data_IF_227461098300
#
_entry.id   IF_227461098300
#
_cell.length_a   1.000
_cell.length_b   1.000
_cell.length_c   1.000
_cell.angle_alpha   90.00
_cell.angle_beta   90.00
_cell.angle_gamma   90.00
#
_symmetry.space_group_name_H-M   'P 1'
#
loop_
_entity.id
_entity.type
_entity.pdbx_description
1 polymer ?
#
# COMPACT_ATOMS: atom_id res chain seq x y z
N UNK A 1 14.28 -12.79 4.50
CA UNK A 1 12.85 -13.19 4.77
C UNK A 1 12.47 -14.10 3.55
N UNK A 2 11.43 -14.68 4.14
CA UNK A 2 11.33 -15.89 2.95
C UNK A 2 9.51 -16.00 3.01
N UNK A 3 8.87 -15.99 2.34
CA UNK A 3 7.59 -16.01 2.06
C UNK A 3 6.93 -17.53 1.55
N UNK A 4 6.13 -18.26 2.17
CA UNK A 4 5.53 -19.36 1.98
C UNK A 4 4.29 -18.95 1.80
N UNK A 5 3.96 -19.80 0.51
CA UNK A 5 2.44 -19.65 0.36
C UNK A 5 1.73 -21.23 0.03
N UNK A 6 0.89 -21.05 0.81
CA UNK A 6 0.04 -22.59 0.32
C UNK A 6 -0.97 -23.07 -0.53
N UNK A 7 -1.14 -24.00 -1.24
CA UNK A 7 -1.73 -24.42 -2.16
C UNK A 7 -2.40 -26.05 -1.42
N UNK A 8 -3.67 -26.50 -1.47
CA UNK A 8 -3.68 -27.83 -0.86
C UNK A 8 -3.43 -29.12 -1.29
N UNK A 9 -2.56 -28.99 -2.31
CA UNK A 9 -1.71 -30.17 -3.08
C UNK A 9 -0.07 -30.00 -3.07
N UNK A 10 -0.09 -28.70 -2.76
CA UNK A 10 2.22 -28.12 -3.04
C UNK A 10 1.45 -26.85 -1.94
N UNK A 11 3.42 -26.84 -1.33
CA UNK A 11 3.78 -25.25 -0.58
C UNK A 11 4.52 -25.20 -1.73
N UNK A 12 4.73 -23.84 -1.75
CA UNK A 12 5.74 -23.02 -2.53
C UNK A 12 6.52 -22.24 -1.66
N UNK A 13 7.45 -22.14 -2.01
CA UNK A 13 9.03 -21.09 -1.30
C UNK A 13 9.46 -20.37 -2.11
N UNK A 14 9.67 -18.99 -1.36
CA UNK A 14 10.45 -18.62 -2.33
C UNK A 14 11.59 -17.19 -1.39
N UNK A 15 12.35 -16.37 -2.08
CA UNK A 15 13.01 -15.11 -1.55
C UNK A 15 12.54 -14.39 -2.35
N UNK A 16 11.75 -13.00 -1.95
CA UNK A 16 11.82 -12.31 -2.65
C UNK A 16 12.74 -11.43 -3.47
N UNK A 17 13.65 -11.54 -2.80
CA UNK A 17 15.45 -10.70 -4.12
C UNK A 17 15.43 -11.72 -5.00
N UNK A 18 15.02 -12.84 -5.10
CA UNK A 18 15.34 -14.00 -6.36
C UNK A 18 13.98 -14.17 -7.16
N UNK A 19 13.11 -13.35 -6.90
CA UNK A 19 11.65 -13.32 -7.36
C UNK A 19 11.19 -14.56 -7.30
N UNK A 20 9.72 -14.93 -7.06
CA UNK A 20 8.72 -15.80 -7.29
C UNK A 20 8.46 -16.96 -7.78
N UNK A 21 8.51 -16.58 -9.00
CA UNK A 21 8.77 -17.74 -10.33
C UNK A 21 7.36 -18.14 -10.56
N UNK A 22 6.28 -17.38 -10.05
CA UNK A 22 4.99 -17.38 -10.47
C UNK A 22 4.50 -16.77 -11.41
N UNK A 23 3.64 -16.73 -12.31
CA UNK A 23 2.92 -15.63 -13.54
C UNK A 23 2.60 -14.47 -12.52
N UNK A 24 1.92 -14.62 -11.16
CA UNK A 24 1.53 -13.42 -10.64
C UNK A 24 2.10 -13.25 -9.18
N UNK A 25 2.20 -11.66 -8.78
CA UNK A 25 2.89 -11.60 -7.61
C UNK A 25 1.83 -12.32 -6.41
N UNK A 26 2.95 -13.54 -5.46
CA UNK A 26 1.47 -14.14 -4.66
C UNK A 26 1.61 -13.19 -3.34
N UNK A 27 2.61 -12.60 -2.77
CA UNK A 27 2.36 -11.42 -1.87
C UNK A 27 0.85 -10.41 -2.19
N UNK A 28 0.53 -9.86 -2.89
CA UNK A 28 -0.37 -8.99 -3.68
C UNK A 28 -1.18 -9.91 -3.47
N UNK A 29 -1.78 -11.18 -3.70
CA UNK A 29 -2.60 -12.15 -3.43
C UNK A 29 -3.13 -12.44 -2.30
N UNK A 30 -2.10 -12.86 -1.31
CA UNK A 30 -1.93 -13.24 0.03
C UNK A 30 -2.33 -12.20 1.20
N UNK A 31 -1.99 -11.30 1.12
CA UNK A 31 -2.19 -10.16 1.50
C UNK A 31 -3.66 -9.23 1.19
N UNK A 32 -4.76 -9.77 1.49
CA UNK A 32 -5.72 -9.69 0.89
C UNK A 32 -6.97 -10.23 1.97
N UNK A 33 -7.88 -9.65 2.25
CA UNK A 33 -8.71 -8.52 1.67
C UNK A 33 -7.82 -7.16 2.50
N UNK A 34 -7.93 -6.41 1.84
CA UNK A 34 -6.88 -5.14 1.69
C UNK A 34 -8.64 -3.80 2.49
N UNK A 35 -8.58 -2.83 3.15
CA UNK A 35 -9.02 -1.79 2.89
C UNK A 35 -8.21 -0.97 1.85
N UNK A 36 -9.17 -0.20 0.96
CA UNK A 36 -8.66 0.78 0.20
C UNK A 36 -9.15 2.14 0.81
N UNK A 37 -8.04 3.00 1.40
CA UNK A 37 -7.69 4.35 1.51
C UNK A 37 -8.16 5.01 0.64
N UNK A 38 -8.89 6.37 0.56
CA UNK A 38 -9.26 7.20 -0.59
C UNK A 38 -8.03 8.59 0.20
N UNK A 39 -7.15 8.51 -0.59
CA UNK A 39 -6.07 10.07 0.09
C UNK A 39 -6.11 11.05 -0.78
N UNK A 40 -6.86 12.27 0.03
CA UNK A 40 -6.18 13.39 -1.23
C UNK A 40 -5.67 14.06 -0.65
N UNK A 41 -4.95 14.97 -1.13
CA UNK A 41 -3.04 15.74 -1.27
C UNK A 41 -3.52 16.90 -1.95
N UNK A 42 -2.34 18.36 -1.53
CA UNK A 42 -2.43 19.33 -1.68
C UNK A 42 -0.70 19.53 -2.32
N UNK A 43 -0.76 19.65 -3.66
CA UNK A 43 0.82 20.84 -3.37
C UNK A 43 0.78 22.16 -2.95
N UNK A 44 1.80 22.32 -2.76
CA UNK A 44 2.58 23.71 -2.28
C UNK A 44 1.63 24.63 -2.94
N UNK A 45 1.75 24.80 -4.31
CA UNK A 45 0.61 25.53 -5.58
C UNK A 45 -0.52 25.27 -5.17
N UNK A 46 -1.41 24.49 -4.30
CA UNK A 46 -2.83 24.49 -3.99
C UNK A 46 -3.49 23.20 -4.96
N UNK A 47 -2.80 22.80 -5.56
CA UNK A 47 -3.56 21.95 -6.93
C UNK A 47 -3.56 20.18 -6.20
N UNK A 48 -5.14 20.26 -6.33
CA UNK A 48 -5.74 19.21 -5.49
C UNK A 48 -5.51 17.98 -6.15
N UNK A 49 -5.21 16.34 -5.28
CA UNK A 49 -5.03 15.01 -6.01
C UNK A 49 -5.60 14.02 -5.26
N UNK A 50 -6.40 13.73 -5.48
CA UNK A 50 -7.58 12.44 -5.30
C UNK A 50 -6.82 11.15 -5.36
N UNK A 51 -6.17 10.27 -4.69
CA UNK A 51 -5.87 8.17 -5.30
C UNK A 51 -6.33 7.59 -4.24
N UNK A 52 -6.60 6.30 -4.86
CA UNK A 52 -6.86 5.22 -4.06
C UNK A 52 -5.40 4.52 -3.17
N UNK A 53 -5.41 3.80 -2.26
CA UNK A 53 -4.31 3.57 -2.16
C UNK A 53 -4.90 1.43 -1.53
N UNK A 54 -4.46 0.74 -2.27
CA UNK A 54 -4.83 -0.33 -1.71
C UNK A 54 -3.74 -1.13 -0.59
N UNK A 55 -2.62 -0.77 -0.70
CA UNK A 55 -1.68 -0.63 0.38
C UNK A 55 -1.87 0.46 1.66
N UNK A 56 -3.20 0.25 2.12
CA UNK A 56 -3.51 1.16 3.24
C UNK A 56 -3.43 0.79 4.54
N UNK A 57 -3.43 1.12 6.02
CA UNK A 57 -4.13 0.36 6.74
C UNK A 57 -4.12 1.69 8.15
N UNK A 58 -4.79 0.88 9.22
CA UNK A 58 -4.64 1.49 10.57
C UNK A 58 -3.43 0.74 11.30
N UNK A 59 -2.38 1.67 12.11
CA UNK A 59 -1.63 0.97 12.83
C UNK A 59 -1.90 1.03 14.15
N UNK A 60 -2.29 1.83 14.66
CA UNK A 60 -3.40 2.40 16.05
C UNK A 60 -4.01 3.04 16.41
N UNK A 61 -4.79 3.05 17.30
CA UNK A 61 -6.13 3.75 17.62
C UNK A 61 -6.01 4.48 18.48
N UNK A 62 -5.84 4.34 19.64
CA UNK A 62 -4.56 5.33 20.95
C UNK A 62 -3.21 5.95 20.73
N UNK A 63 -2.54 6.76 19.97
CA UNK A 63 -3.83 7.61 19.37
C UNK A 63 -3.84 7.13 17.73
N UNK A 64 -5.00 7.44 17.17
CA UNK A 64 -5.27 7.34 16.03
C UNK A 64 -4.04 7.35 15.10
N UNK A 65 -3.95 6.07 14.15
CA UNK A 65 -2.72 6.15 13.54
C UNK A 65 -2.92 5.29 12.01
N UNK A 66 -3.15 5.98 10.88
CA UNK A 66 -3.39 5.44 9.56
C UNK A 66 -2.35 5.51 8.81
N UNK A 67 -1.67 4.78 7.68
CA UNK A 67 -0.62 4.98 7.02
C UNK A 67 -1.21 4.38 5.33
N UNK A 68 -0.25 4.71 4.33
CA UNK A 68 -0.27 4.27 3.18
C UNK A 68 1.02 3.64 2.37
N UNK A 69 1.37 3.06 1.21
CA UNK A 69 2.44 2.79 1.02
C UNK A 69 2.29 3.32 -0.69
N UNK A 70 3.33 4.02 -1.23
CA UNK A 70 2.78 4.43 -2.76
C UNK A 70 4.11 3.74 -3.24
N UNK A 71 3.99 3.00 -4.26
CA UNK A 71 4.72 2.38 -5.24
C UNK A 71 5.14 3.13 -6.21
N UNK A 72 6.21 3.81 -6.26
CA UNK A 72 7.02 4.42 -7.65
C UNK A 72 6.28 6.11 -7.46
N UNK A 73 6.94 6.66 -8.13
CA UNK A 73 6.82 8.38 -7.86
C UNK A 73 5.02 8.32 -8.16
N UNK A 74 4.38 9.61 -7.85
CA UNK A 74 3.07 9.96 -7.89
C UNK A 74 2.70 10.90 -6.97
N UNK A 75 1.60 11.59 -7.88
CA UNK A 75 1.33 13.22 -7.41
C UNK A 75 1.51 13.19 -5.56
N UNK A 76 0.44 11.95 -5.21
CA UNK A 76 0.26 12.19 -3.76
C UNK A 76 1.83 11.95 -2.84
N UNK A 77 2.66 11.13 -3.52
CA UNK A 77 3.27 10.88 -2.70
C UNK A 77 4.65 11.88 -2.77
N UNK A 78 4.61 13.19 -3.95
CA UNK A 78 5.36 14.26 -3.91
C UNK A 78 4.82 15.23 -3.28
N UNK A 79 3.33 15.21 -3.19
CA UNK A 79 2.79 16.23 -2.57
C UNK A 79 2.83 15.79 -1.08
N UNK A 80 2.48 14.61 -0.14
CA UNK A 80 2.82 14.23 1.18
C UNK A 80 4.62 14.80 1.35
N UNK A 81 5.41 14.45 0.62
CA UNK A 81 7.26 14.25 0.47
C UNK A 81 7.56 16.21 0.78
N UNK A 82 6.59 17.08 -0.07
CA UNK A 82 6.56 18.50 -0.14
C UNK A 82 6.16 19.35 1.43
N UNK A 83 4.74 18.52 1.70
CA UNK A 83 4.49 19.58 3.00
C UNK A 83 3.98 18.44 4.04
N UNK A 84 4.21 17.11 4.24
CA UNK A 84 4.04 16.50 4.98
C UNK A 84 2.67 15.89 5.42
N UNK A 85 1.57 16.29 4.86
CA UNK A 85 0.30 16.40 5.20
C UNK A 85 -0.62 15.35 3.66
N UNK A 86 -1.48 14.79 4.31
CA UNK A 86 -2.63 14.15 3.77
C UNK A 86 -3.66 13.73 4.32
N UNK A 87 -5.03 13.70 3.86
CA UNK A 87 -6.37 13.25 4.34
C UNK A 87 -6.75 11.95 4.00
N UNK A 88 -7.30 11.39 5.15
CA UNK A 88 -7.52 10.06 4.27
C UNK A 88 -9.17 10.55 4.69
N UNK A 89 -10.27 9.91 3.27
CA UNK A 89 -10.98 10.34 3.45
C UNK A 89 -12.32 9.01 3.26
N UNK A 90 -13.31 9.29 4.42
CA UNK A 90 -14.26 8.12 4.27
C UNK A 90 -15.51 8.18 3.18
N UNK A 91 -15.88 7.42 2.46
CA UNK A 91 -16.95 6.95 1.26
C UNK A 91 -17.67 6.03 1.24
#
# INVERSE_FOLDING_TARGET
MRICVYRIAMTHFYEPRLGHGLPHDPFNAIVGPRPIGWVSTRSNDGVLNLAPYSFFTAFNYIPPIVGFSSTGPKDSLRNVQENGMFVWNLV
#
